data_IF_219703352943
#
_entry.id   IF_219703352943
#
_cell.length_a   1.000
_cell.length_b   1.000
_cell.length_c   1.000
_cell.angle_alpha   90.00
_cell.angle_beta   90.00
_cell.angle_gamma   90.00
#
_symmetry.space_group_name_H-M   'P 1'
#
loop_
_entity.id
_entity.type
_entity.pdbx_description
1 polymer ?
#
# COMPACT_ATOMS: atom_id res chain seq x y z
N UNK A 1 1.43 25.35 -0.73
CA UNK A 1 1.28 24.23 -1.46
C UNK A 1 0.09 23.20 -1.71
N UNK A 2 0.39 22.74 -2.18
CA UNK A 2 -0.45 21.93 -2.56
C UNK A 2 -0.59 20.17 -2.41
N UNK A 3 -1.45 19.77 -1.78
CA UNK A 3 -1.40 18.67 -1.38
C UNK A 3 -1.55 17.34 -2.20
N UNK A 4 -1.53 16.38 -2.01
CA UNK A 4 -1.79 15.36 -3.24
C UNK A 4 -2.77 14.67 -2.88
N UNK A 5 -3.87 15.58 -3.04
CA UNK A 5 -5.39 14.76 -3.32
C UNK A 5 -6.10 15.33 -3.76
N UNK A 6 -7.41 15.03 -4.06
CA UNK A 6 -8.42 15.46 -4.62
C UNK A 6 -9.83 15.76 -3.74
N UNK A 7 -10.35 16.85 -3.94
CA UNK A 7 -11.36 17.20 -2.90
C UNK A 7 -13.14 16.48 -3.60
N UNK A 8 -13.82 15.92 -3.11
CA UNK A 8 -15.00 15.38 -3.51
C UNK A 8 -15.81 15.95 -2.93
N UNK A 9 -17.03 16.36 -3.66
CA UNK A 9 -18.21 16.67 -2.92
C UNK A 9 -18.14 17.61 -1.58
N UNK A 10 -18.53 17.68 -0.42
CA UNK A 10 -18.63 18.22 0.77
C UNK A 10 -17.30 18.22 1.29
N UNK A 11 -16.09 18.38 1.10
CA UNK A 11 -14.75 18.57 1.51
C UNK A 11 -13.99 17.41 1.76
N UNK A 12 -14.86 16.21 1.60
CA UNK A 12 -13.54 14.64 1.43
C UNK A 12 -12.39 15.17 0.64
N UNK A 13 -11.43 14.68 1.38
CA UNK A 13 -9.87 14.70 0.32
C UNK A 13 -9.68 13.17 0.20
N UNK A 14 -9.53 12.54 -1.22
CA UNK A 14 -9.38 11.39 -1.23
C UNK A 14 -7.58 11.45 -1.47
N UNK A 15 -7.07 10.61 -1.05
CA UNK A 15 -5.72 10.33 -1.42
C UNK A 15 -5.04 9.97 -2.73
N UNK A 16 -4.47 10.59 -3.87
CA UNK A 16 -3.99 10.11 -5.08
C UNK A 16 -2.33 9.64 -4.71
N UNK A 17 -2.10 8.48 -4.92
CA UNK A 17 -0.21 8.48 -4.99
C UNK A 17 -0.15 7.82 -6.08
N UNK A 18 0.46 8.17 -6.77
CA UNK A 18 1.36 7.72 -8.12
C UNK A 18 2.93 7.60 -8.48
N UNK A 19 3.65 7.32 -9.17
CA UNK A 19 4.75 7.25 -9.03
C UNK A 19 5.61 5.66 -8.24
N UNK A 20 7.13 5.91 -8.76
CA UNK A 20 7.69 4.50 -7.92
C UNK A 20 9.22 5.22 -7.02
N UNK A 21 10.06 5.36 -6.24
CA UNK A 21 10.72 5.99 -5.28
C UNK A 21 11.38 4.39 -4.42
N UNK A 22 12.76 4.72 -4.84
CA UNK A 22 13.58 3.57 -4.11
C UNK A 22 13.93 4.09 -3.03
N UNK A 23 14.41 3.33 -1.89
CA UNK A 23 14.71 4.10 -0.53
C UNK A 23 15.34 2.67 0.27
N UNK A 24 16.01 2.77 1.19
CA UNK A 24 16.90 1.86 1.38
C UNK A 24 15.92 1.38 3.28
N UNK A 25 15.98 0.57 3.79
CA UNK A 25 15.87 0.03 5.15
C UNK A 25 17.59 -0.17 5.84
N UNK A 26 17.51 0.45 6.89
CA UNK A 26 18.72 0.63 7.96
C UNK A 26 18.65 -0.90 8.78
N UNK A 27 19.32 -0.55 9.71
CA UNK A 27 19.92 -2.23 10.48
C UNK A 27 18.63 -2.34 11.25
N UNK A 28 17.85 -1.30 11.81
CA UNK A 28 16.61 -1.01 12.53
C UNK A 28 15.47 -1.45 12.01
N UNK A 29 15.40 -1.23 10.99
CA UNK A 29 14.07 -1.12 10.37
C UNK A 29 13.49 -0.11 9.95
N UNK A 30 13.96 0.77 10.01
CA UNK A 30 13.28 2.12 9.20
C UNK A 30 14.01 2.74 7.89
N UNK A 31 12.93 3.20 7.74
CA UNK A 31 12.85 3.53 6.00
C UNK A 31 12.74 5.05 6.16
N UNK A 32 13.18 5.67 5.35
CA UNK A 32 12.43 7.41 4.75
C UNK A 32 11.43 6.89 3.72
N UNK A 33 10.28 7.77 3.82
CA UNK A 33 8.93 7.34 3.15
C UNK A 33 9.46 8.68 1.97
N UNK A 34 8.91 8.33 1.13
CA UNK A 34 9.13 9.30 0.10
C UNK A 34 8.70 10.69 0.16
N UNK A 35 9.29 11.84 -0.52
CA UNK A 35 8.72 13.31 0.35
C UNK A 35 7.89 13.32 -0.47
N UNK A 36 7.10 12.79 -1.61
CA UNK A 36 5.98 13.11 -2.25
C UNK A 36 4.99 12.23 -1.85
N UNK A 37 5.16 11.62 -0.85
CA UNK A 37 3.94 10.62 -0.39
C UNK A 37 3.74 10.93 1.38
N UNK A 38 4.69 11.63 1.93
CA UNK A 38 4.41 12.35 3.20
C UNK A 38 3.51 12.92 3.54
N UNK A 39 3.30 14.18 2.90
CA UNK A 39 2.09 15.19 3.06
C UNK A 39 0.50 14.75 2.76
N UNK A 40 0.25 13.88 1.92
CA UNK A 40 -0.57 13.43 1.87
C UNK A 40 -1.11 12.07 2.46
N UNK A 41 0.11 11.16 3.13
CA UNK A 41 0.10 10.60 4.09
C UNK A 41 -0.19 10.67 5.42
N UNK A 42 0.27 12.23 6.18
CA UNK A 42 0.15 13.12 7.15
C UNK A 42 1.32 12.29 8.06
N UNK A 43 1.08 11.98 9.56
CA UNK A 43 2.14 12.09 10.54
C UNK A 43 2.06 10.50 11.18
N UNK A 44 0.77 10.01 10.90
CA UNK A 44 0.85 8.51 11.55
C UNK A 44 -0.27 7.85 9.92
N UNK A 45 -0.12 6.69 10.30
CA UNK A 45 -0.60 5.92 8.64
C UNK A 45 -0.87 4.31 9.10
N UNK A 46 -1.30 3.41 8.36
CA UNK A 46 -1.51 1.80 8.63
C UNK A 46 -0.62 1.04 7.72
N UNK A 47 0.05 0.43 7.85
CA UNK A 47 0.60 -0.31 7.22
C UNK A 47 -0.13 -1.93 7.20
N UNK A 48 -0.04 -2.66 5.95
CA UNK A 48 -0.48 -3.85 6.19
C UNK A 48 -0.13 -5.20 5.13
N UNK A 49 0.16 -6.56 5.39
CA UNK A 49 0.07 -7.38 4.55
C UNK A 49 -0.68 -7.36 3.17
N UNK A 50 0.29 -7.17 2.15
CA UNK A 50 -0.68 -6.66 0.57
C UNK A 50 -0.97 -7.81 -0.13
N UNK A 51 -1.33 -8.03 -1.36
CA UNK A 51 -1.16 -9.11 -1.91
C UNK A 51 -0.01 -8.70 -3.20
N UNK A 52 0.30 -10.26 -3.53
CA UNK A 52 1.43 -10.51 -4.18
C UNK A 52 2.78 -9.89 -3.36
N UNK A 53 2.58 -10.46 -2.48
CA UNK A 53 3.65 -10.39 -1.29
C UNK A 53 4.52 -8.73 -0.74
N UNK A 54 3.33 -7.98 -1.11
CA UNK A 54 3.99 -6.55 -1.10
C UNK A 54 3.05 -6.02 0.46
N UNK A 55 3.75 -4.93 0.65
CA UNK A 55 2.87 -4.34 1.66
C UNK A 55 2.21 -3.23 1.39
N UNK A 56 1.26 -3.20 1.60
CA UNK A 56 0.21 -2.06 1.33
C UNK A 56 -0.13 -1.05 2.64
N UNK A 57 0.27 0.64 2.27
CA UNK A 57 0.29 1.50 3.02
C UNK A 57 -1.24 2.64 3.08
N UNK A 58 -1.85 2.84 3.60
CA UNK A 58 -3.33 3.38 3.93
C UNK A 58 -3.25 4.63 4.56
N UNK A 59 -3.83 6.05 3.95
CA UNK A 59 -3.74 7.23 4.94
C UNK A 59 -5.28 6.17 6.43
N UNK A 60 -5.50 6.80 7.17
CA UNK A 60 -5.75 6.43 8.23
C UNK A 60 -7.52 6.71 7.79
N UNK A 61 -8.10 7.80 6.74
CA UNK A 61 -9.50 7.73 6.35
C UNK A 61 -9.49 6.46 5.29
N UNK A 62 -8.27 6.03 4.24
CA UNK A 62 -8.40 5.51 3.18
C UNK A 62 -8.49 3.53 4.12
N UNK A 63 -8.06 3.82 5.27
CA UNK A 63 -8.22 2.31 5.81
C UNK A 63 -9.78 2.22 6.57
N UNK A 64 -10.03 3.33 7.11
CA UNK A 64 -11.13 3.25 7.18
C UNK A 64 -12.45 2.54 6.40
N UNK A 65 -12.07 3.53 5.00
CA UNK A 65 -12.90 2.99 4.17
C UNK A 65 -12.43 1.54 3.71
N UNK A 66 -11.82 1.22 3.96
CA UNK A 66 -11.65 -0.18 3.66
C UNK A 66 -12.31 -1.06 4.86
N UNK A 67 -12.03 -0.75 5.89
CA UNK A 67 -12.49 -1.51 6.82
C UNK A 67 -14.34 -1.52 6.59
N UNK A 68 -14.69 -0.61 6.40
CA UNK A 68 -16.00 -0.55 5.97
C UNK A 68 -16.55 -1.65 4.89
N UNK A 69 -15.74 -1.95 3.89
CA UNK A 69 -16.16 -2.90 3.08
C UNK A 69 -15.53 -4.24 3.39
N UNK A 70 -14.61 -4.19 4.75
CA UNK A 70 -14.87 -5.64 4.71
C UNK A 70 -15.50 -6.29 5.37
N UNK A 71 -16.45 -5.16 6.69
CA UNK A 71 -17.19 -5.44 7.58
C UNK A 71 -18.73 -5.74 6.57
N UNK A 72 -18.82 -5.76 5.11
CA UNK A 72 -19.86 -6.08 4.49
C UNK A 72 -19.71 -7.73 3.96
N UNK A 73 -18.07 -8.24 4.03
CA UNK A 73 -18.47 -9.52 4.20
C UNK A 73 -18.80 -10.66 4.58
N UNK A 74 -19.64 -11.51 4.65
CA UNK A 74 -20.68 -12.24 5.20
C UNK A 74 -19.88 -12.88 6.32
N UNK A 75 -19.73 -13.00 7.62
CA UNK A 75 -19.12 -14.15 8.66
C UNK A 75 -19.40 -15.50 8.33
N UNK A 76 -20.40 -16.08 7.53
CA UNK A 76 -20.50 -17.45 7.48
C UNK A 76 -19.67 -17.76 6.34
N UNK A 77 -19.09 -17.37 5.14
CA UNK A 77 -18.11 -17.43 4.32
C UNK A 77 -16.59 -17.90 5.09
N UNK A 78 -15.87 -19.07 4.75
CA UNK A 78 -14.71 -18.92 5.12
C UNK A 78 -13.60 -18.36 3.97
N UNK A 79 -13.58 -17.80 3.02
CA UNK A 79 -13.00 -17.12 2.45
C UNK A 79 -12.91 -15.65 2.26
N UNK A 80 -14.25 -15.24 3.29
CA UNK A 80 -14.59 -13.72 3.73
C UNK A 80 -13.59 -13.65 5.07
N UNK A 81 -13.89 -14.79 5.91
CA UNK A 81 -12.79 -14.86 7.10
C UNK A 81 -11.89 -14.76 6.86
N UNK A 82 -11.34 -15.52 6.35
CA UNK A 82 -9.47 -15.34 5.82
C UNK A 82 -8.85 -14.40 5.24
N UNK A 83 -9.76 -13.60 4.12
CA UNK A 83 -9.08 -12.68 4.14
C UNK A 83 -9.39 -10.98 4.86
N UNK A 84 -10.35 -11.29 5.63
CA UNK A 84 -10.17 -10.08 7.19
C UNK A 84 -9.17 -10.00 7.61
N UNK A 85 -8.90 -11.88 8.61
CA UNK A 85 -8.18 -11.82 9.05
C UNK A 85 -6.98 -11.45 8.81
N UNK A 86 -6.42 -11.75 7.16
CA UNK A 86 -5.12 -11.63 6.63
C UNK A 86 -4.97 -10.22 6.95
N UNK A 87 -5.55 -9.32 6.85
CA UNK A 87 -5.59 -7.65 6.61
C UNK A 87 -5.83 -6.99 7.49
N UNK A 88 -6.47 -7.54 8.50
CA UNK A 88 -6.73 -7.13 9.70
C UNK A 88 -5.87 -7.38 10.96
N UNK A 89 -5.56 -8.37 10.57
CA UNK A 89 -4.49 -9.22 12.07
C UNK A 89 -3.07 -8.90 11.18
N UNK A 90 -2.45 -8.51 10.24
CA UNK A 90 -1.30 -7.65 9.47
C UNK A 90 -1.06 -6.54 9.97
N UNK A 91 -2.03 -5.46 10.08
CA UNK A 91 -2.19 -4.26 10.32
C UNK A 91 -1.34 -3.69 11.54
N UNK A 92 -0.67 -2.58 11.28
CA UNK A 92 -0.17 -1.75 12.15
C UNK A 92 0.38 0.00 12.19
N UNK A 93 -0.18 0.45 13.25
CA UNK A 93 -0.23 1.96 12.99
C UNK A 93 1.36 2.19 13.30
N UNK A 94 1.59 3.04 12.17
CA UNK A 94 3.07 3.70 12.06
C UNK A 94 2.99 5.02 12.52
N UNK A 95 3.89 5.48 12.63
CA UNK A 95 4.55 6.97 12.68
C UNK A 95 6.03 7.85 12.31
N UNK A 96 5.56 8.54 11.72
CA UNK A 96 6.78 9.16 10.89
C UNK A 96 7.68 9.51 12.17
N UNK A 97 8.77 9.71 12.09
CA UNK A 97 10.00 10.39 13.14
C UNK A 97 10.36 11.51 12.42
N UNK A 98 10.91 12.27 12.88
CA UNK A 98 11.43 13.80 12.66
C UNK A 98 12.19 13.89 11.12
N UNK A 99 12.79 12.85 11.32
CA UNK A 99 13.30 12.74 9.97
C UNK A 99 12.78 11.87 8.79
N UNK A 100 11.69 12.14 8.84
CA UNK A 100 10.60 11.57 7.95
C UNK A 100 10.48 9.90 7.67
N UNK A 101 11.14 9.20 8.36
CA UNK A 101 11.19 7.69 8.27
C UNK A 101 10.31 6.92 9.54
N UNK A 102 9.59 5.98 8.95
CA UNK A 102 8.89 5.01 9.63
C UNK A 102 10.05 3.79 9.83
N UNK A 103 9.38 2.89 11.23
CA UNK A 103 9.78 1.42 11.61
C UNK A 103 8.49 0.67 10.52
N UNK A 104 9.16 0.00 9.71
CA UNK A 104 8.61 -1.28 9.56
C UNK A 104 8.74 -2.21 10.79
N UNK A 105 7.43 -3.07 11.36
CA UNK A 105 7.92 -3.97 12.02
C UNK A 105 8.41 -5.60 11.52
N UNK A 106 9.24 -5.85 11.69
CA UNK A 106 9.88 -7.39 11.62
C UNK A 106 8.87 -8.38 10.85
N UNK A 107 7.91 -8.83 11.31
CA UNK A 107 6.90 -9.49 10.52
C UNK A 107 6.22 -9.41 9.37
N UNK A 108 6.19 -7.61 9.40
CA UNK A 108 5.71 -7.29 7.86
C UNK A 108 6.84 -7.33 7.03
N UNK A 109 8.36 -6.66 7.18
CA UNK A 109 9.48 -7.22 6.80
C UNK A 109 9.59 -8.34 6.21
N UNK A 110 9.70 -9.32 6.91
CA UNK A 110 9.56 -10.45 6.41
C UNK A 110 8.99 -11.57 5.84
N UNK A 111 7.25 -10.97 5.88
CA UNK A 111 6.42 -11.18 4.76
C UNK A 111 6.74 -10.91 3.55
N UNK A 112 7.14 -9.52 3.16
CA UNK A 112 7.01 -8.66 2.55
C UNK A 112 8.55 -9.16 1.45
N UNK A 113 9.42 -9.85 2.41
CA UNK A 113 10.83 -10.27 1.93
C UNK A 113 11.96 -8.67 1.81
N UNK A 114 11.56 -7.64 2.56
CA UNK A 114 12.13 -6.49 2.61
C UNK A 114 13.91 -6.74 3.43
N UNK A 115 14.48 -6.18 2.49
CA UNK A 115 15.86 -6.41 2.85
C UNK A 115 16.98 -5.13 3.15
N UNK A 116 17.48 -4.47 2.22
CA UNK A 116 17.43 -3.67 2.13
C UNK A 116 17.36 -2.54 1.08
N UNK A 117 17.06 -2.84 -0.29
CA UNK A 117 16.06 -2.05 -1.57
C UNK A 117 15.27 -2.36 -1.38
N UNK A 118 14.15 -1.07 -1.08
CA UNK A 118 12.41 -0.87 -1.49
C UNK A 118 12.26 -0.17 -2.15
N UNK A 119 11.24 -0.47 -2.69
CA UNK A 119 10.23 0.04 -3.59
C UNK A 119 8.79 0.77 -3.04
N UNK A 120 8.82 2.37 -3.12
CA UNK A 120 7.62 2.33 -3.04
C UNK A 120 6.39 2.74 -4.21
N UNK A 121 5.36 2.30 -3.99
CA UNK A 121 4.99 2.22 -5.30
C UNK A 121 3.76 3.37 -5.23
N UNK A 122 2.88 4.21 -5.72
CA UNK A 122 2.27 4.41 -5.72
C UNK A 122 0.30 4.06 -6.47
N UNK A 123 -0.80 3.95 -6.28
CA UNK A 123 -1.08 3.17 -6.83
C UNK A 123 -2.76 3.88 -6.58
N UNK A 124 -2.29 4.84 -6.24
CA UNK A 124 -4.31 5.59 -6.45
C UNK A 124 -4.38 5.68 -4.59
N UNK A 125 -4.94 4.99 -4.23
CA UNK A 125 -5.65 5.10 -3.15
C UNK A 125 -4.34 4.61 -1.91
N UNK A 126 -3.67 3.80 -2.31
CA UNK A 126 -2.94 2.79 -1.29
C UNK A 126 -1.63 3.37 -1.82
N UNK A 127 -0.49 3.25 -0.98
CA UNK A 127 1.02 3.01 -1.52
C UNK A 127 1.46 1.91 -1.59
N UNK A 128 1.88 0.78 -2.04
CA UNK A 128 2.47 -0.27 -1.94
C UNK A 128 4.35 -0.93 -1.62
N UNK A 129 4.87 -1.34 -0.56
CA UNK A 129 6.33 -1.38 -0.63
C UNK A 129 6.69 -2.14 -1.09
N UNK A 130 7.56 -2.31 -1.73
CA UNK A 130 7.86 -4.02 -2.12
C UNK A 130 9.56 -4.08 -2.18
N UNK A 131 10.07 -5.11 -1.77
CA UNK A 131 11.62 -5.17 -2.33
C UNK A 131 12.17 -5.23 -3.41
N UNK A 132 12.82 -4.95 -3.41
CA UNK A 132 13.76 -4.28 -4.97
C UNK A 132 13.54 -5.25 -6.21
N UNK A 133 14.29 -6.76 -5.09
CA UNK A 133 13.95 -7.89 -6.37
C UNK A 133 12.67 -8.42 -6.93
N UNK A 134 11.69 -8.11 -5.69
CA UNK A 134 10.17 -8.64 -5.97
C UNK A 134 9.47 -7.54 -7.47
N UNK A 135 9.97 -6.27 -6.62
CA UNK A 135 9.22 -4.97 -7.93
C UNK A 135 10.12 -5.78 -9.51
N UNK A 136 11.01 -6.02 -9.16
CA UNK A 136 11.78 -5.85 -10.53
C UNK A 136 11.53 -7.43 -11.44
N UNK A 137 11.12 -8.27 -10.84
CA UNK A 137 10.66 -9.66 -11.31
C UNK A 137 9.18 -9.36 -11.05
N UNK A 138 7.81 -8.77 -10.89
CA UNK A 138 7.00 -8.21 -11.36
C UNK A 138 6.74 -7.21 -12.28
N UNK A 139 7.78 -6.56 -12.83
CA UNK A 139 7.77 -5.66 -14.11
C UNK A 139 8.41 -6.24 -14.91
N UNK A 140 9.15 -7.11 -15.02
CA UNK A 140 10.01 -7.91 -15.81
C UNK A 140 9.00 -8.75 -16.94
N UNK A 141 7.66 -8.80 -16.65
CA UNK A 141 6.81 -9.39 -17.50
C UNK A 141 5.57 -8.69 -18.62
N UNK A 142 5.64 -7.04 -18.13
CA UNK A 142 5.21 -5.74 -18.31
C UNK A 142 4.87 -5.76 -19.89
N UNK A 143 6.11 -5.69 -20.72
CA UNK A 143 5.90 -5.65 -22.09
C UNK A 143 5.38 -7.01 -22.96
N UNK A 144 5.50 -8.06 -22.16
CA UNK A 144 5.11 -9.68 -22.98
C UNK A 144 3.57 -9.67 -22.94
N UNK A 145 2.83 -8.92 -21.87
CA UNK A 145 1.51 -9.14 -21.33
C UNK A 145 0.86 -8.32 -21.23
N UNK A 146 1.00 -7.37 -21.58
CA UNK A 146 0.49 -5.81 -20.61
C UNK A 146 -1.27 -6.01 -21.32
N UNK A 147 -1.39 -6.15 -22.94
CA UNK A 147 -2.21 -5.68 -23.66
C UNK A 147 -3.32 -6.76 -23.37
N UNK A 148 -2.59 -8.41 -22.95
CA UNK A 148 -3.83 -9.31 -22.32
C UNK A 148 -4.17 -8.82 -21.24
N UNK A 149 -3.16 -8.38 -19.99
CA UNK A 149 -3.78 -8.16 -18.61
C UNK A 149 -4.91 -6.74 -19.06
N UNK A 150 -4.53 -5.38 -19.78
CA UNK A 150 -5.29 -4.86 -20.22
C UNK A 150 -6.72 -4.79 -20.29
N UNK A 151 -6.74 -5.76 -21.56
CA UNK A 151 -8.49 -6.95 -21.49
C UNK A 151 -8.88 -7.46 -20.72
N UNK A 152 -8.37 -8.34 -19.93
CA UNK A 152 -8.96 -9.08 -18.88
C UNK A 152 -9.44 -7.71 -17.65
N UNK A 153 -8.88 -6.50 -17.68
CA UNK A 153 -9.04 -5.88 -16.80
C UNK A 153 -10.36 -4.85 -16.78
N UNK A 154 -9.72 -5.00 -18.55
CA UNK A 154 -11.15 -3.14 -18.94
C UNK A 154 -12.68 -4.45 -19.31
N UNK A 155 -12.39 -5.53 -19.14
CA UNK A 155 -14.01 -6.33 -19.00
C UNK A 155 -14.54 -6.54 -17.72
N UNK A 156 -14.01 -5.56 -16.49
CA UNK A 156 -14.57 -5.70 -15.32
C UNK A 156 -14.88 -4.42 -14.80
N UNK A 157 -14.12 -3.28 -15.82
CA UNK A 157 -14.83 -1.90 -16.46
C UNK A 157 -15.97 -1.63 -16.60
N UNK A 158 -16.45 -2.44 -17.58
CA UNK A 158 -17.24 -2.20 -18.65
C UNK A 158 -18.77 -2.81 -18.07
N UNK A 159 -18.67 -3.40 -16.70
CA UNK A 159 -19.48 -4.37 -16.17
C UNK A 159 -20.10 -3.21 -15.00
#
# INVERSE_FOLDING_TARGET
MVASGYKWGKGGTIAMFMGEYGHTIDAKGRIIVPAKFRESLGDNFIITKGLDNCLFVYTNEEWQRFEEKLKTLPLTNKNARTFTRFFLAGAADVELDKQGRILIPSVLREFASLQKDVVFVGVGSRIEIWSKESWNDSISNYDDNMDEVAELSLIHISE
#
